data_IF_545203860421
#
_entry.id   IF_545203860421
#
_cell.length_a   1.000
_cell.length_b   1.000
_cell.length_c   1.000
_cell.angle_alpha   90.00
_cell.angle_beta   90.00
_cell.angle_gamma   90.00
#
_symmetry.space_group_name_H-M   'P 1'
#
loop_
_entity.id
_entity.type
_entity.pdbx_description
1 polymer ?
#
# COMPACT_ATOMS: atom_id res chain seq x y z
N UNK A 1 -4.10 -7.44 -14.30
CA UNK A 1 -4.07 -9.09 -14.76
C UNK A 1 -3.15 -9.33 -15.08
N UNK A 2 -2.03 -8.48 -15.60
CA UNK A 2 -0.04 -8.43 -15.16
C UNK A 2 0.08 -9.24 -14.26
N UNK A 3 -0.14 -8.20 -13.05
CA UNK A 3 0.03 -8.87 -11.74
C UNK A 3 -0.60 -10.14 -11.51
N UNK A 4 -1.18 -10.81 -11.72
CA UNK A 4 -1.86 -11.89 -11.63
C UNK A 4 -0.71 -13.21 -11.92
N UNK A 5 -0.25 -13.22 -13.05
CA UNK A 5 0.35 -13.70 -13.95
C UNK A 5 2.07 -13.63 -12.62
N UNK A 6 2.65 -12.54 -12.99
CA UNK A 6 4.17 -12.40 -11.96
C UNK A 6 3.72 -12.85 -10.70
N UNK A 7 2.89 -12.81 -9.72
CA UNK A 7 2.37 -13.23 -8.20
C UNK A 7 2.32 -14.94 -8.25
N UNK A 8 1.98 -15.45 -9.82
CA UNK A 8 1.98 -16.78 -9.48
C UNK A 8 2.81 -17.29 -10.07
N UNK A 9 4.10 -16.47 -10.79
CA UNK A 9 5.09 -17.09 -11.16
C UNK A 9 6.64 -17.16 -9.51
N UNK A 10 5.96 -15.89 -8.64
CA UNK A 10 6.63 -15.64 -7.48
C UNK A 10 6.26 -17.37 -7.03
N UNK A 11 4.92 -17.29 -6.56
CA UNK A 11 4.57 -18.40 -5.81
C UNK A 11 5.07 -19.96 -6.20
N UNK A 12 5.42 -19.75 -7.50
CA UNK A 12 5.41 -21.44 -8.15
C UNK A 12 7.74 -21.34 -7.75
N UNK A 13 7.83 -20.50 -7.49
CA UNK A 13 9.42 -20.82 -7.25
C UNK A 13 9.28 -20.26 -5.90
N UNK A 14 8.61 -20.12 -4.89
CA UNK A 14 8.20 -20.01 -3.67
C UNK A 14 7.94 -21.30 -3.48
N UNK A 15 7.58 -22.52 -3.68
CA UNK A 15 7.34 -24.02 -4.27
C UNK A 15 8.30 -24.64 -3.97
N UNK A 16 8.94 -24.50 -5.08
CA UNK A 16 10.07 -25.01 -5.36
C UNK A 16 10.99 -24.78 -4.31
N UNK A 17 11.34 -23.89 -3.80
CA UNK A 17 12.82 -23.56 -3.44
C UNK A 17 12.40 -23.24 -1.49
N UNK A 18 11.54 -22.96 -0.91
CA UNK A 18 10.88 -22.89 0.22
C UNK A 18 9.59 -22.89 0.81
N UNK A 19 8.60 -24.27 0.83
CA UNK A 19 7.38 -24.22 0.94
C UNK A 19 6.92 -23.36 1.79
N UNK A 20 7.53 -22.86 3.29
CA UNK A 20 6.85 -22.27 4.67
C UNK A 20 6.64 -20.76 3.80
N UNK A 21 7.30 -20.32 2.91
CA UNK A 21 7.02 -19.01 2.30
C UNK A 21 6.03 -19.24 1.19
N UNK A 22 6.01 -20.44 0.49
CA UNK A 22 4.95 -20.74 -0.37
C UNK A 22 3.23 -20.24 0.48
N UNK A 23 3.27 -20.83 1.42
CA UNK A 23 2.22 -20.85 2.36
C UNK A 23 2.04 -19.70 2.85
N UNK A 24 2.81 -18.90 3.24
CA UNK A 24 2.52 -17.38 3.91
C UNK A 24 2.18 -16.34 2.61
N UNK A 25 3.05 -16.69 1.17
CA UNK A 25 2.28 -16.46 0.13
C UNK A 25 1.08 -16.48 -0.25
N UNK A 26 0.74 -17.55 -0.41
CA UNK A 26 -0.95 -17.60 -0.83
C UNK A 26 -1.61 -17.53 0.34
N UNK A 27 -1.36 -17.36 2.19
CA UNK A 27 -2.14 -16.77 2.67
C UNK A 27 -2.56 -14.84 2.29
N UNK A 28 -1.29 -14.38 1.69
CA UNK A 28 -0.96 -12.95 1.13
C UNK A 28 -2.24 -12.99 -0.01
N UNK A 29 -2.25 -13.75 -0.80
CA UNK A 29 -2.82 -14.24 -1.75
C UNK A 29 -4.18 -14.29 -1.95
N UNK A 30 -5.18 -14.66 -0.64
CA UNK A 30 -6.05 -14.64 -0.54
C UNK A 30 -6.61 -13.14 0.19
N UNK A 31 -5.51 -12.59 0.87
CA UNK A 31 -6.10 -10.90 1.57
C UNK A 31 -5.90 -10.33 0.17
N UNK A 32 -5.08 -10.35 -0.13
CA UNK A 32 -5.00 -8.92 -1.62
C UNK A 32 -6.36 -9.18 -1.88
N UNK A 33 -7.27 -9.69 -2.53
CA UNK A 33 -8.67 -9.82 -2.71
C UNK A 33 -9.54 -9.69 -2.43
N UNK A 34 -9.33 -10.20 -0.93
CA UNK A 34 -10.23 -9.67 0.16
C UNK A 34 -10.42 -8.07 0.46
N UNK A 35 -9.40 -7.24 0.78
CA UNK A 35 -9.33 -6.04 1.10
C UNK A 35 -9.32 -5.28 -0.51
N UNK A 36 -9.45 -5.22 -1.37
CA UNK A 36 -9.59 -4.71 -2.69
C UNK A 36 -11.12 -4.92 -2.96
N UNK A 37 -12.02 -6.14 -2.32
CA UNK A 37 -13.16 -6.57 -2.89
C UNK A 37 -14.09 -5.52 -1.80
N UNK A 38 -13.64 -5.12 -0.43
CA UNK A 38 -13.91 -4.69 0.47
C UNK A 38 -13.79 -3.18 0.23
N UNK A 39 -12.96 -2.48 -0.45
CA UNK A 39 -12.44 -1.41 -0.80
C UNK A 39 -13.89 -0.75 -1.84
N UNK A 40 -13.89 -1.84 -2.81
CA UNK A 40 -14.69 -1.49 -4.01
C UNK A 40 -16.61 -1.66 -3.99
N UNK A 41 -16.83 -2.92 -2.64
CA UNK A 41 -18.20 -3.13 -2.23
C UNK A 41 -18.54 -1.55 -1.03
N UNK A 42 -17.75 -0.75 -0.80
CA UNK A 42 -17.43 -0.24 0.29
C UNK A 42 -17.59 1.65 -0.16
N UNK A 43 -16.97 1.79 -1.24
CA UNK A 43 -16.85 2.36 -1.81
C UNK A 43 -17.88 2.88 -3.32
N UNK A 44 -18.34 2.34 -3.79
CA UNK A 44 -19.00 1.94 -4.79
C UNK A 44 -20.25 1.33 -4.85
N UNK A 45 -20.40 0.53 -3.75
CA UNK A 45 -21.56 -0.43 -4.01
C UNK A 45 -22.19 -0.15 -2.26
N UNK A 46 -21.80 0.87 -1.38
CA UNK A 46 -21.89 1.21 -0.23
C UNK A 46 -23.50 2.66 0.22
N UNK A 47 -23.67 2.91 0.59
CA UNK A 47 -24.25 4.17 0.91
C UNK A 47 -23.43 5.17 1.11
N UNK A 48 -23.64 6.11 0.71
CA UNK A 48 -23.07 7.50 1.34
C UNK A 48 -22.80 7.44 2.93
N UNK A 49 -21.25 7.78 2.85
CA UNK A 49 -21.27 7.61 4.88
C UNK A 49 -21.30 9.35 5.33
N UNK A 50 -20.84 9.88 4.21
CA UNK A 50 -20.34 11.33 4.67
C UNK A 50 -21.32 12.59 3.46
N UNK A 51 -21.95 13.88 3.76
CA UNK A 51 -22.64 14.58 3.23
C UNK A 51 -21.55 15.17 2.18
N UNK A 52 -20.30 15.06 1.87
CA UNK A 52 -19.69 14.56 1.15
C UNK A 52 -19.50 13.89 0.06
N UNK A 53 -19.94 12.71 -0.09
CA UNK A 53 -19.57 11.86 -0.42
C UNK A 53 -21.45 11.96 -1.51
N UNK A 54 -22.43 12.55 -0.19
CA UNK A 54 -23.83 12.35 -1.40
C UNK A 54 -23.55 13.58 -2.59
N UNK A 55 -22.96 14.57 -2.14
CA UNK A 55 -22.66 15.93 -3.54
C UNK A 55 -21.32 15.41 -4.35
N UNK A 56 -20.75 14.23 -4.56
CA UNK A 56 -19.67 13.89 -5.25
C UNK A 56 -20.70 13.79 -6.90
N UNK A 57 -19.33 14.61 -7.92
CA UNK A 57 -19.87 14.70 -8.90
C UNK A 57 -18.65 14.12 -9.44
N UNK A 58 -19.45 13.34 -10.70
CA UNK A 58 -18.52 12.79 -11.75
C UNK A 58 -17.78 13.16 -12.41
N UNK A 59 -16.26 12.48 -12.61
CA UNK A 59 -15.07 13.29 -12.59
C UNK A 59 -15.49 13.55 -14.56
N UNK A 60 -14.74 15.37 -14.85
CA UNK A 60 -14.83 15.73 -15.87
C UNK A 60 -13.89 14.82 -17.15
N UNK A 61 -14.19 15.02 -18.39
CA UNK A 61 -13.64 13.81 -19.52
C UNK A 61 -12.02 14.23 -19.79
N UNK A 62 -12.16 15.28 -19.28
CA UNK A 62 -9.89 15.18 -19.23
C UNK A 62 -9.72 14.53 -18.66
N UNK A 63 -9.94 14.10 -17.02
CA UNK A 63 -9.53 13.28 -16.18
C UNK A 63 -10.02 11.47 -16.78
N UNK A 64 -10.97 11.26 -17.22
CA UNK A 64 -11.93 10.03 -17.44
C UNK A 64 -10.88 9.58 -18.83
N UNK A 65 -10.82 10.02 -19.73
CA UNK A 65 -10.17 9.73 -20.73
C UNK A 65 -8.72 8.85 -20.64
N UNK A 66 -7.53 9.59 -19.83
CA UNK A 66 -6.09 8.71 -19.49
C UNK A 66 -6.66 7.91 -18.30
N UNK A 67 -8.13 7.61 -17.66
CA UNK A 67 -8.38 6.68 -16.91
C UNK A 67 -8.91 5.49 -17.63
N UNK A 68 -9.31 5.71 -18.87
CA UNK A 68 -10.18 4.30 -19.69
C UNK A 68 -8.36 3.98 -20.58
N UNK A 69 -7.72 4.93 -20.82
CA UNK A 69 -7.26 4.56 -21.23
C UNK A 69 -5.93 3.72 -20.30
N UNK A 70 -5.23 4.12 -19.13
CA UNK A 70 -5.10 3.18 -18.16
C UNK A 70 -5.64 2.07 -18.04
N UNK A 71 -6.76 2.18 -17.49
CA UNK A 71 -7.78 0.49 -17.46
C UNK A 71 -7.88 -0.05 -18.87
N UNK A 72 -7.73 0.03 -20.22
CA UNK A 72 -7.40 -0.57 -21.35
C UNK A 72 -6.00 -1.22 -21.24
N UNK A 73 -4.98 -0.07 -21.17
CA UNK A 73 -3.81 -0.85 -21.07
C UNK A 73 -3.63 -2.02 -19.90
N UNK A 74 -4.14 -1.76 -19.08
CA UNK A 74 -4.28 -2.88 -17.85
C UNK A 74 -4.57 -4.15 -18.25
N UNK A 75 -5.43 -3.95 -18.80
CA UNK A 75 -5.98 -5.58 -19.47
C UNK A 75 -4.98 -6.02 -20.40
N UNK A 76 -4.78 -5.04 -21.28
CA UNK A 76 -4.01 -5.34 -22.58
C UNK A 76 -2.43 -6.07 -21.94
N UNK A 77 -1.98 -5.69 -21.47
CA UNK A 77 -0.65 -5.74 -20.97
C UNK A 77 -0.44 -6.86 -20.14
N UNK A 78 -2.02 -7.94 -20.18
CA UNK A 78 -1.47 -9.13 -19.32
C UNK A 78 -1.62 -10.40 -20.89
N UNK A 79 -1.97 -9.89 -21.86
CA UNK A 79 -1.75 -10.70 -23.11
C UNK A 79 -0.35 -11.11 -23.25
N UNK A 80 -0.05 -11.99 -23.22
CA UNK A 80 1.16 -12.58 -23.80
C UNK A 80 2.30 -12.05 -24.77
N UNK A 81 1.10 -11.53 -25.82
CA UNK A 81 2.13 -10.98 -27.17
C UNK A 81 2.34 -9.87 -26.98
N UNK A 82 2.03 -9.38 -25.86
CA UNK A 82 2.83 -7.70 -25.54
C UNK A 82 3.78 -8.07 -24.17
N UNK A 83 3.51 -8.90 -23.63
CA UNK A 83 4.37 -9.26 -22.70
C UNK A 83 5.88 -9.82 -23.41
N UNK A 84 5.98 -10.85 -23.83
CA UNK A 84 6.96 -10.99 -24.77
C UNK A 84 7.72 -10.03 -25.31
N UNK A 85 7.19 -8.74 -26.12
CA UNK A 85 7.56 -7.95 -26.83
C UNK A 85 8.38 -7.07 -26.15
N UNK A 86 7.99 -7.00 -24.97
CA UNK A 86 8.53 -6.08 -24.11
C UNK A 86 10.36 -7.07 -22.99
N UNK A 87 9.26 -8.06 -22.79
CA UNK A 87 10.92 -8.77 -22.32
C UNK A 87 10.97 -10.25 -23.44
N UNK A 88 12.65 -9.71 -23.58
CA UNK A 88 13.29 -10.43 -24.93
C UNK A 88 13.59 -11.65 -24.24
N UNK A 89 13.69 -12.15 -23.55
CA UNK A 89 14.17 -13.57 -22.79
C UNK A 89 12.98 -14.27 -22.57
N UNK A 90 13.71 -15.54 -22.76
CA UNK A 90 12.94 -16.42 -22.93
C UNK A 90 11.98 -17.48 -22.13
N UNK A 91 12.71 -17.27 -20.96
CA UNK A 91 11.89 -17.62 -19.58
C UNK A 91 10.52 -17.44 -19.02
N UNK A 92 9.48 -16.23 -19.90
CA UNK A 92 8.25 -16.13 -20.18
C UNK A 92 7.40 -17.18 -20.81
N UNK A 93 8.22 -17.40 -22.42
CA UNK A 93 7.85 -18.47 -23.03
C UNK A 93 7.63 -20.17 -22.75
N UNK A 94 8.47 -20.28 -21.25
CA UNK A 94 8.51 -21.79 -20.81
C UNK A 94 6.89 -21.80 -19.73
N UNK A 95 6.76 -20.36 -19.64
CA UNK A 95 5.30 -21.05 -18.72
C UNK A 95 4.26 -20.62 -19.46
N UNK A 96 3.91 -21.52 -20.43
CA UNK A 96 2.73 -21.29 -20.83
C UNK A 96 1.69 -21.77 -20.50
N UNK A 97 0.11 -20.80 -20.69
CA UNK A 97 -0.88 -21.22 -19.76
C UNK A 97 -0.98 -22.76 -19.33
N UNK A 98 -0.11 -23.73 -18.44
CA UNK A 98 -0.16 -24.65 -17.62
C UNK A 98 -1.29 -24.42 -16.30
N UNK A 99 -2.32 -25.21 -16.46
CA UNK A 99 -2.95 -25.15 -14.92
C UNK A 99 -2.62 -26.25 -14.03
N UNK A 100 -1.26 -25.80 -13.94
CA UNK A 100 -0.66 -26.29 -12.49
C UNK A 100 -1.01 -25.98 -10.97
N UNK A 101 -0.81 -26.94 -10.27
CA UNK A 101 -1.07 -26.96 -8.72
C UNK A 101 -1.61 -25.22 -8.25
N UNK A 102 -0.46 -24.16 -8.46
CA UNK A 102 -0.18 -23.23 -7.76
C UNK A 102 -1.22 -22.06 -9.09
N UNK A 103 -1.40 -22.43 -9.91
CA UNK A 103 -2.40 -21.38 -10.53
C UNK A 103 -4.19 -21.82 -10.26
N UNK A 104 -4.09 -23.35 -9.88
CA UNK A 104 -5.54 -23.46 -8.84
C UNK A 104 -5.52 -23.23 -7.48
N UNK A 105 -4.56 -22.93 -6.57
CA UNK A 105 -4.71 -22.01 -5.61
C UNK A 105 -4.76 -20.96 -5.66
N UNK A 106 -3.92 -20.25 -6.69
CA UNK A 106 -3.79 -18.86 -6.90
C UNK A 106 -5.30 -17.99 -7.48
N UNK A 107 -6.16 -19.34 -8.29
CA UNK A 107 -7.26 -18.70 -8.33
C UNK A 107 -8.93 -19.37 -7.46
N UNK A 108 -8.44 -19.98 -6.66
CA UNK A 108 -8.88 -20.53 -5.35
C UNK A 108 -9.24 -19.39 -4.66
N UNK A 109 -7.75 -18.70 -4.15
CA UNK A 109 -7.04 -17.60 -3.19
C UNK A 109 -7.91 -16.27 -3.49
N UNK A 110 -7.95 -16.11 -5.07
CA UNK A 110 -8.58 -14.88 -5.97
C UNK A 110 -10.18 -14.86 -5.27
N UNK A 111 -10.71 -16.39 -5.33
CA UNK A 111 -12.39 -16.41 -5.19
C UNK A 111 -12.81 -16.52 -3.66
N UNK A 112 -11.68 -17.24 -3.27
CA UNK A 112 -12.16 -17.04 -1.34
C UNK A 112 -12.04 -15.55 -1.01
N UNK A 113 -11.30 -14.79 -1.33
CA UNK A 113 -10.79 -14.00 -1.17
C UNK A 113 -11.62 -12.42 -1.34
N UNK A 114 -12.14 -12.66 -2.92
CA UNK A 114 -13.01 -11.72 -3.33
C UNK A 114 -14.58 -11.62 -2.82
N UNK A 115 -15.38 -13.19 -2.81
CA UNK A 115 -16.53 -13.63 -2.49
C UNK A 115 -16.68 -12.94 -0.71
N UNK A 116 -15.35 -13.69 0.05
CA UNK A 116 -15.30 -12.69 1.52
C UNK A 116 -15.74 -11.82 1.92
N UNK A 117 -14.86 -10.68 1.14
CA UNK A 117 -14.94 -9.56 1.40
C UNK A 117 -16.15 -9.14 0.80
N UNK A 118 -17.15 -9.59 -0.20
CA UNK A 118 -18.31 -9.45 -1.22
C UNK A 118 -19.33 -9.33 0.10
N UNK A 119 -19.05 -10.71 0.37
CA UNK A 119 -20.59 -11.32 1.63
C UNK A 119 -20.44 -10.48 2.69
N UNK A 120 -19.08 -10.24 3.06
CA UNK A 120 -18.84 -9.57 4.43
C UNK A 120 -19.49 -8.05 4.86
N UNK A 121 -19.06 -7.52 3.30
CA UNK A 121 -19.26 -6.03 3.73
C UNK A 121 -20.28 -5.46 2.09
N UNK A 122 -21.14 -6.25 1.43
CA UNK A 122 -22.09 -5.94 0.67
C UNK A 122 -23.72 -5.80 1.91
N UNK A 123 -24.50 -4.58 1.33
CA UNK A 123 -25.48 -4.18 1.82
C UNK A 123 -25.29 -3.49 3.75
N UNK A 124 -24.40 -3.70 4.73
CA UNK A 124 -23.76 -3.06 5.59
C UNK A 124 -23.30 -1.82 5.58
N UNK A 125 -23.95 -1.11 6.84
CA UNK A 125 -23.89 0.49 6.57
C UNK A 125 -22.50 0.15 7.73
N UNK A 126 -22.35 -0.52 8.55
CA UNK A 126 -21.00 -0.17 9.86
C UNK A 126 -20.07 -1.61 9.52
N UNK A 127 -19.04 -1.33 9.88
CA UNK A 127 -17.64 -2.38 9.52
C UNK A 127 -17.96 -3.76 10.56
N UNK A 128 -18.53 -4.43 9.71
CA UNK A 128 -18.86 -6.10 11.02
C UNK A 128 -17.80 -6.60 12.00
N UNK A 129 -16.41 -6.13 11.81
CA UNK A 129 -15.03 -5.96 12.15
C UNK A 129 -14.75 -5.03 12.89
N UNK A 130 -15.58 -3.91 13.69
CA UNK A 130 -15.16 -2.69 14.13
C UNK A 130 -14.80 -3.10 15.43
N UNK A 131 -15.90 -4.30 16.16
CA UNK A 131 -15.11 -4.92 17.73
C UNK A 131 -14.08 -5.57 17.98
N UNK A 132 -13.74 -5.85 16.50
CA UNK A 132 -12.60 -6.61 17.44
C UNK A 132 -10.99 -6.62 17.51
N UNK A 133 -10.33 -6.44 18.28
CA UNK A 133 -9.32 -6.19 19.17
C UNK A 133 -8.14 -6.00 18.05
N UNK A 134 -8.17 -6.89 16.68
CA UNK A 134 -7.09 -7.09 15.65
C UNK A 134 -7.28 -5.89 14.95
N UNK A 135 -8.80 -5.39 14.52
CA UNK A 135 -9.19 -4.52 13.53
C UNK A 135 -9.16 -3.34 14.07
N UNK A 136 -9.10 -2.94 15.76
CA UNK A 136 -8.59 -1.52 16.39
C UNK A 136 -7.24 -1.24 15.80
N UNK A 137 -6.12 -2.72 16.19
CA UNK A 137 -4.80 -2.40 15.74
C UNK A 137 -4.72 -2.10 14.92
N UNK A 138 -5.07 -2.54 13.51
CA UNK A 138 -4.98 -2.00 12.66
C UNK A 138 -5.52 -0.83 11.93
N UNK A 139 -6.79 -0.37 12.57
CA UNK A 139 -6.87 0.64 12.13
C UNK A 139 -6.67 1.97 13.03
N UNK A 140 -5.79 1.77 13.83
CA UNK A 140 -4.47 2.32 13.94
C UNK A 140 -3.21 2.31 13.69
N UNK A 141 -3.11 1.70 12.52
CA UNK A 141 -1.79 1.51 11.80
C UNK A 141 -1.04 1.25 12.36
N UNK A 142 -1.00 0.02 13.37
CA UNK A 142 0.04 -0.73 14.53
C UNK A 142 0.69 0.21 16.00
N UNK A 143 -0.35 1.60 15.55
CA UNK A 143 0.68 2.91 16.03
C UNK A 143 1.83 3.19 16.00
N UNK A 144 2.15 2.91 14.84
CA UNK A 144 3.64 2.98 14.24
C UNK A 144 3.77 4.84 13.54
N UNK A 145 2.45 5.69 13.70
CA UNK A 145 2.32 6.39 13.25
C UNK A 145 3.08 7.31 14.69
N UNK A 146 2.39 6.98 15.79
CA UNK A 146 3.00 7.37 17.24
C UNK A 146 3.93 7.50 17.78
N UNK A 147 4.43 6.00 17.14
CA UNK A 147 6.13 5.82 17.78
C UNK A 147 6.80 6.45 16.68
N UNK A 148 7.11 6.51 15.61
CA UNK A 148 7.04 7.68 14.47
C UNK A 148 7.65 8.75 15.03
N UNK A 149 6.10 9.57 15.74
CA UNK A 149 6.44 11.10 15.80
C UNK A 149 7.11 10.68 17.24
N UNK A 150 7.16 9.97 18.44
CA UNK A 150 7.79 10.14 19.18
C UNK A 150 9.25 10.37 19.07
N UNK A 151 9.79 9.27 18.05
CA UNK A 151 11.05 8.92 17.89
C UNK A 151 11.76 10.46 16.73
N UNK A 152 10.79 10.72 16.11
CA UNK A 152 11.00 12.24 15.67
C UNK A 152 11.58 13.29 16.59
N UNK A 153 9.98 13.36 17.17
CA UNK A 153 9.89 14.30 18.36
C UNK A 153 11.38 14.94 19.51
N UNK A 154 11.65 13.15 19.59
CA UNK A 154 12.98 13.23 20.77
C UNK A 154 14.15 13.47 19.92
N UNK A 155 14.43 13.01 18.72
CA UNK A 155 15.55 13.42 18.24
C UNK A 155 15.21 15.07 18.03
N UNK A 156 14.50 15.68 17.31
CA UNK A 156 14.14 17.16 16.80
C UNK A 156 14.70 17.66 18.23
N UNK A 157 14.13 17.28 19.07
CA UNK A 157 14.04 18.42 20.59
C UNK A 157 15.64 18.55 20.88
N UNK A 158 16.47 16.96 20.67
CA UNK A 158 17.83 16.77 21.29
C UNK A 158 18.67 17.49 20.59
N UNK A 159 18.41 17.60 19.08
CA UNK A 159 19.39 18.52 17.96
C UNK A 159 19.21 19.64 18.76
N UNK A 160 17.83 20.49 18.38
CA UNK A 160 17.40 22.02 18.66
C UNK A 160 18.06 22.30 19.88
N UNK A 161 18.10 21.91 20.71
CA UNK A 161 18.83 21.91 22.67
C UNK A 161 20.11 22.11 21.95
N UNK A 162 20.96 21.13 21.61
CA UNK A 162 22.13 21.09 21.37
C UNK A 162 22.21 22.28 20.09
N UNK A 163 21.76 22.53 19.07
CA UNK A 163 22.05 24.10 18.63
C UNK A 163 21.58 25.04 18.68
N UNK A 164 20.70 25.82 20.06
CA UNK A 164 20.63 26.69 20.69
C UNK A 164 21.62 26.92 21.94
N UNK A 165 21.99 25.75 22.58
CA UNK A 165 23.31 25.85 23.07
C UNK A 165 24.33 26.56 22.53
N UNK A 166 25.06 25.88 21.27
CA UNK A 166 25.75 26.36 20.43
C UNK A 166 25.64 27.68 20.09
N UNK A 167 24.64 28.05 19.52
CA UNK A 167 23.83 29.70 19.01
C UNK A 167 24.34 30.39 20.54
N UNK A 168 23.60 30.21 21.32
CA UNK A 168 23.71 31.11 22.64
C UNK A 168 24.99 31.55 23.13
N UNK A 169 25.83 30.20 23.46
CA UNK A 169 27.74 30.13 23.36
C UNK A 169 28.47 30.87 22.67
N UNK A 170 28.78 30.27 21.48
CA UNK A 170 29.66 30.78 20.35
C UNK A 170 29.03 31.79 20.43
N UNK A 171 27.83 32.14 19.14
CA UNK A 171 27.54 33.03 18.65
C UNK A 171 27.18 34.15 19.51
N UNK A 172 26.14 34.51 20.46
CA UNK A 172 25.75 35.51 21.24
C UNK A 172 27.15 35.48 22.23
N UNK A 173 27.36 34.38 23.57
CA UNK A 173 28.45 34.56 24.47
C UNK A 173 29.63 35.13 23.66
N UNK A 174 30.73 34.44 22.42
CA UNK A 174 31.63 34.33 22.53
C UNK A 174 31.95 36.45 21.41
N UNK A 175 31.42 35.38 20.31
CA UNK A 175 31.41 36.43 19.09
C UNK A 175 31.05 37.55 19.12
N UNK A 176 29.42 37.69 19.40
CA UNK A 176 29.21 39.30 19.59
C UNK A 176 29.45 39.90 21.14
N UNK A 177 29.06 39.38 22.03
CA UNK A 177 29.71 39.36 23.47
C UNK A 177 31.02 39.97 23.61
N UNK A 178 32.15 39.30 22.84
CA UNK A 178 33.46 39.29 23.31
C UNK A 178 33.74 40.64 21.98
N UNK A 179 33.30 40.74 20.61
CA UNK A 179 33.40 41.74 19.91
C UNK A 179 33.15 43.09 20.67
N UNK A 180 31.50 43.16 21.07
CA UNK A 180 31.36 44.19 21.66
C UNK A 180 32.14 44.94 23.18
N UNK A 181 33.00 44.07 23.99
CA UNK A 181 33.69 44.18 24.50
C UNK A 181 35.16 45.01 24.45
N UNK A 182 35.61 44.54 23.11
CA UNK A 182 37.06 44.63 22.73
C UNK A 182 36.82 46.38 21.99
N UNK A 183 35.76 46.48 21.57
CA UNK A 183 35.08 47.93 21.43
C UNK A 183 34.69 49.15 22.31
N UNK A 184 34.40 48.49 23.22
CA UNK A 184 33.68 49.38 24.49
C UNK A 184 35.20 49.96 25.13
N UNK A 185 36.35 49.27 25.06
CA UNK A 185 37.70 49.45 25.70
C UNK A 185 38.75 50.24 24.60
#
# INVERSE_FOLDING_TARGET
LSGFWSKELILAQALEHNPPLFWIGAGVAVLTPFYMMRLFVVAFLGKPRDHGAEKAKEVPPVMLVPLIILGVLAVVSAFSLIASSIVPDNDFHAHGFHPDMVFWISLGALLLGASGGFLLYHGRSSDPLANNPLFKLFRNKFYLDELYLKLVGLFQDTVAMVVHFLDEFLINGMIVGGLARSTAG
#
